data_IF_329487638518
#
_entry.id   IF_329487638518
#
_cell.length_a   1.000
_cell.length_b   1.000
_cell.length_c   1.000
_cell.angle_alpha   90.00
_cell.angle_beta   90.00
_cell.angle_gamma   90.00
#
_symmetry.space_group_name_H-M   'P 1'
#
loop_
_entity.id
_entity.type
_entity.pdbx_description
1 polymer ?
#
# COMPACT_ATOMS: atom_id res chain seq x y z
N UNK A 1 8.05 8.02 3.10
CA UNK A 1 7.13 7.72 3.51
C UNK A 1 5.83 8.68 3.52
N UNK A 2 6.51 10.05 4.38
CA UNK A 2 5.53 11.50 4.02
C UNK A 2 5.31 11.55 2.81
N UNK A 3 6.47 11.52 1.57
CA UNK A 3 5.92 12.17 0.38
C UNK A 3 4.77 11.20 -0.27
N UNK A 4 4.71 10.07 0.10
CA UNK A 4 3.34 9.07 -0.42
C UNK A 4 2.31 9.61 0.37
N UNK A 5 2.45 9.97 1.77
CA UNK A 5 1.04 9.88 2.28
C UNK A 5 0.52 11.00 2.23
N UNK A 6 1.29 11.93 1.31
CA UNK A 6 0.42 13.18 1.01
C UNK A 6 -0.28 13.58 -0.74
N UNK A 7 -0.19 12.15 -1.08
CA UNK A 7 -0.44 11.92 -2.37
C UNK A 7 -2.25 11.77 -2.23
N UNK A 8 -2.54 10.98 -0.81
CA UNK A 8 -4.31 10.66 -0.23
C UNK A 8 -4.58 11.81 0.30
N UNK A 9 -6.05 12.13 0.15
CA UNK A 9 -6.08 13.24 0.55
C UNK A 9 -6.69 13.63 1.77
N UNK A 10 -6.79 12.32 3.09
CA UNK A 10 -6.49 12.29 4.63
C UNK A 10 -6.69 10.92 4.99
N UNK A 11 -5.48 11.17 5.90
CA UNK A 11 -5.07 9.69 6.60
C UNK A 11 -5.18 10.04 8.32
N UNK A 12 -6.14 9.36 8.71
CA UNK A 12 -6.36 9.04 10.19
C UNK A 12 -5.85 8.85 10.83
N UNK A 13 -5.68 7.06 10.76
CA UNK A 13 -4.46 5.97 11.06
C UNK A 13 -3.82 5.93 10.17
N UNK A 14 -2.55 5.06 10.96
CA UNK A 14 -1.24 4.24 10.12
C UNK A 14 -1.10 3.23 10.82
N UNK A 15 -1.29 1.90 10.49
CA UNK A 15 -0.88 0.56 10.80
C UNK A 15 0.41 0.18 11.10
N UNK A 16 1.68 -0.18 11.43
CA UNK A 16 3.16 -0.49 11.11
C UNK A 16 3.54 -1.95 11.48
N UNK A 17 4.34 -2.65 10.84
CA UNK A 17 5.37 -3.48 11.86
C UNK A 17 6.16 -2.60 12.63
N UNK A 18 6.74 -3.89 13.21
CA UNK A 18 7.98 -3.59 13.91
C UNK A 18 9.10 -3.31 13.00
N UNK A 19 8.89 -3.02 11.87
CA UNK A 19 10.64 -2.57 11.05
C UNK A 19 11.28 -1.46 11.32
N UNK A 20 12.48 -1.76 11.26
CA UNK A 20 13.51 -0.93 12.15
C UNK A 20 13.50 0.43 11.01
N UNK A 21 13.03 0.13 9.74
CA UNK A 21 12.64 1.78 8.60
C UNK A 21 11.35 2.45 9.14
N UNK A 22 10.76 1.60 9.76
CA UNK A 22 9.51 2.89 10.72
C UNK A 22 9.80 3.48 11.98
N UNK A 23 11.41 3.41 12.53
CA UNK A 23 11.63 3.56 13.54
C UNK A 23 11.61 5.63 13.86
N UNK A 24 11.53 6.08 12.82
CA UNK A 24 11.08 7.45 12.52
C UNK A 24 9.83 8.17 12.16
N UNK A 25 8.73 6.99 12.96
CA UNK A 25 7.27 7.25 12.94
C UNK A 25 6.81 8.22 13.39
N UNK A 26 7.16 8.92 14.85
CA UNK A 26 6.58 9.99 15.15
C UNK A 26 7.07 11.49 14.34
N UNK A 27 7.76 11.27 13.44
CA UNK A 27 8.05 12.23 12.48
C UNK A 27 6.90 12.31 11.75
N UNK A 28 6.53 10.80 11.10
CA UNK A 28 5.27 10.73 10.09
C UNK A 28 3.86 11.07 10.67
N UNK A 29 3.55 10.89 12.09
CA UNK A 29 2.71 11.05 12.50
C UNK A 29 2.57 12.75 12.93
N UNK A 30 3.75 13.06 12.94
CA UNK A 30 3.36 14.63 13.03
C UNK A 30 3.26 15.33 11.76
N UNK A 31 4.25 14.66 10.85
CA UNK A 31 3.38 15.35 9.24
C UNK A 31 2.82 15.30 8.85
N UNK A 32 1.70 14.10 9.15
CA UNK A 32 0.62 13.62 8.71
C UNK A 32 -0.78 13.86 9.56
N UNK A 33 -0.28 14.80 10.78
CA UNK A 33 -1.64 14.73 11.79
C UNK A 33 -2.38 13.29 11.82
N UNK A 34 -1.71 11.98 11.89
CA UNK A 34 -2.54 11.01 11.86
C UNK A 34 -1.86 10.26 13.21
N UNK A 35 -2.57 9.23 13.75
CA UNK A 35 -1.74 8.33 14.50
C UNK A 35 -1.34 7.26 14.59
N UNK A 36 -0.49 6.91 14.60
CA UNK A 36 0.33 5.36 14.46
C UNK A 36 0.38 4.63 15.26
N UNK A 37 0.09 2.76 14.93
CA UNK A 37 -0.12 1.95 16.00
C UNK A 37 0.72 0.50 14.95
N UNK A 38 1.25 -0.05 15.83
CA UNK A 38 2.18 -1.09 15.67
C UNK A 38 1.47 -2.51 15.81
N UNK A 39 1.73 -3.31 15.01
CA UNK A 39 1.27 -4.82 14.79
C UNK A 39 2.31 -5.23 16.36
N UNK A 40 1.41 -6.15 17.35
CA UNK A 40 2.06 -6.83 18.27
C UNK A 40 2.97 -7.90 17.69
N UNK A 41 3.94 -8.18 18.47
CA UNK A 41 5.17 -9.12 17.99
C UNK A 41 4.44 -10.00 18.08
N UNK A 42 4.83 -10.60 16.55
CA UNK A 42 4.61 -11.82 15.99
C UNK A 42 3.24 -11.91 15.71
N UNK A 43 2.66 -10.71 15.74
CA UNK A 43 0.98 -10.75 15.26
C UNK A 43 0.49 -10.48 13.77
N UNK A 44 1.73 -11.20 12.80
CA UNK A 44 1.52 -11.20 11.31
C UNK A 44 0.23 -10.74 10.83
N UNK A 45 -0.62 -11.60 11.63
CA UNK A 45 -1.48 -12.13 11.07
C UNK A 45 -2.54 -10.51 11.05
N UNK A 46 -2.42 -9.79 11.56
CA UNK A 46 -3.36 -8.65 12.07
C UNK A 46 -2.71 -7.61 10.68
N UNK A 47 -1.39 -7.75 9.44
CA UNK A 47 -1.43 -7.25 8.72
C UNK A 47 -1.98 -8.12 7.44
N UNK A 48 -2.60 -8.57 7.44
CA UNK A 48 -3.30 -9.92 6.17
C UNK A 48 -3.19 -9.06 4.79
N UNK A 49 -3.85 -7.90 4.81
CA UNK A 49 -3.80 -7.10 3.88
C UNK A 49 -2.86 -6.81 3.19
N UNK A 50 -1.78 -6.41 3.79
CA UNK A 50 -0.41 -6.34 3.41
C UNK A 50 0.45 -7.50 2.69
N UNK A 51 0.17 -8.06 3.84
CA UNK A 51 0.86 -9.74 3.30
C UNK A 51 -0.20 -9.89 1.66
N UNK A 52 -1.06 -10.07 1.66
CA UNK A 52 -1.64 -10.54 0.36
C UNK A 52 -1.17 -9.68 -0.60
N UNK A 53 -0.93 -8.04 -0.51
CA UNK A 53 -0.62 -6.92 -1.19
C UNK A 53 0.77 -7.51 -1.65
N UNK A 54 1.80 -7.59 -0.85
CA UNK A 54 2.97 -8.25 -0.87
C UNK A 54 2.64 -9.53 -1.87
N UNK A 55 2.05 -10.47 -1.48
CA UNK A 55 2.46 -12.03 -2.77
C UNK A 55 1.74 -11.00 -3.67
N UNK A 56 0.81 -10.56 -4.28
CA UNK A 56 0.44 -10.06 -5.53
C UNK A 56 1.72 -9.39 -6.50
N UNK A 57 2.60 -8.41 -5.58
CA UNK A 57 3.51 -7.92 -6.10
C UNK A 57 4.85 -9.08 -6.36
N UNK A 58 4.90 -10.15 -5.76
CA UNK A 58 5.57 -10.85 -5.94
C UNK A 58 5.87 -11.92 -6.63
N UNK A 59 4.58 -12.10 -7.64
CA UNK A 59 4.28 -12.77 -8.91
C UNK A 59 4.90 -12.21 -10.19
N UNK A 60 5.12 -10.72 -10.23
CA UNK A 60 5.62 -9.85 -10.58
C UNK A 60 7.35 -10.10 -10.60
N UNK A 61 7.27 -9.44 -9.21
CA UNK A 61 9.10 -9.21 -9.22
C UNK A 61 9.37 -10.80 -7.68
N UNK A 62 9.69 -11.28 -8.29
CA UNK A 62 9.96 -12.67 -7.09
C UNK A 62 10.65 -12.45 -6.07
N UNK A 63 11.05 -13.00 -4.95
CA UNK A 63 11.97 -12.93 -4.08
C UNK A 63 13.36 -13.01 -4.25
N UNK A 64 14.08 -11.96 -4.05
CA UNK A 64 15.27 -11.84 -4.36
C UNK A 64 15.89 -11.48 -5.86
N UNK A 65 14.66 -10.89 -6.57
CA UNK A 65 15.36 -10.56 -7.90
C UNK A 65 15.58 -9.06 -7.37
N UNK A 66 16.64 -8.55 -7.76
CA UNK A 66 17.30 -7.06 -7.87
C UNK A 66 16.06 -6.28 -8.09
N UNK A 67 15.55 -5.26 -7.06
CA UNK A 67 14.68 -4.41 -7.23
C UNK A 67 15.77 -2.90 -7.91
N UNK A 68 16.90 -2.54 -7.84
CA UNK A 68 17.88 -1.58 -7.96
C UNK A 68 17.89 -1.50 -9.53
N UNK A 69 17.32 -2.15 -10.59
CA UNK A 69 16.98 -1.90 -11.67
C UNK A 69 15.59 -1.17 -12.31
N UNK A 70 14.51 -1.56 -11.03
CA UNK A 70 13.00 -1.14 -11.72
C UNK A 70 13.45 0.77 -11.39
N UNK A 71 12.82 1.35 -12.41
CA UNK A 71 12.50 2.54 -12.74
C UNK A 71 11.07 3.02 -12.16
N UNK A 72 11.20 4.48 -11.64
CA UNK A 72 9.91 4.91 -10.99
C UNK A 72 8.65 4.31 -12.20
N UNK A 73 8.92 4.07 -13.21
CA UNK A 73 7.60 3.88 -14.46
C UNK A 73 7.40 2.14 -13.95
N UNK A 74 8.31 1.77 -13.92
CA UNK A 74 7.64 0.18 -13.72
C UNK A 74 7.05 0.28 -12.16
N UNK A 75 7.30 0.97 -11.10
CA UNK A 75 6.87 1.17 -10.13
C UNK A 75 5.12 1.45 -10.29
N UNK A 76 5.19 2.51 -11.03
CA UNK A 76 3.88 3.12 -11.68
C UNK A 76 2.86 1.78 -12.08
N UNK A 77 3.56 1.50 -13.05
CA UNK A 77 3.05 0.44 -13.86
C UNK A 77 2.75 -1.07 -13.02
N UNK A 78 3.02 -0.82 -12.12
CA UNK A 78 2.46 -1.66 -11.01
C UNK A 78 1.77 -1.52 -9.66
N UNK A 79 1.77 -0.36 -9.27
CA UNK A 79 0.56 0.33 -8.51
C UNK A 79 -0.30 0.26 -9.61
N UNK A 80 -0.67 1.10 -10.82
CA UNK A 80 -2.39 1.04 -11.54
C UNK A 80 -2.42 -0.30 -11.60
N UNK A 81 -1.73 -1.71 -11.83
CA UNK A 81 -1.90 -2.91 -11.87
C UNK A 81 -2.64 -3.50 -10.63
N UNK A 82 -2.04 -3.17 -9.17
CA UNK A 82 -2.95 -3.64 -8.61
C UNK A 82 -3.92 -2.90 -8.10
N UNK A 83 -3.99 -1.56 -7.93
CA UNK A 83 -4.94 -0.93 -8.29
C UNK A 83 -6.64 -0.68 -9.12
N UNK A 84 -5.88 -1.16 -10.59
CA UNK A 84 -7.24 -1.64 -11.48
C UNK A 84 -7.50 -3.48 -11.62
N UNK A 85 -6.89 -4.33 -10.63
CA UNK A 85 -7.17 -5.89 -10.28
C UNK A 85 -8.21 -5.35 -9.72
N UNK A 86 -9.59 -6.53 -10.71
CA UNK A 86 -10.54 -6.95 -9.38
C UNK A 86 -10.60 -7.68 -8.38
N UNK A 87 -10.90 -7.19 -7.12
CA UNK A 87 -10.93 -8.01 -5.76
C UNK A 87 -12.55 -9.11 -5.51
N UNK A 88 -11.97 -9.99 -5.04
CA UNK A 88 -13.23 -10.79 -4.64
C UNK A 88 -13.81 -10.67 -3.28
N UNK A 89 -12.87 -9.79 -2.26
CA UNK A 89 -13.38 -8.92 -1.27
C UNK A 89 -14.31 -7.92 -1.17
N UNK A 90 -14.54 -7.49 -2.33
CA UNK A 90 -15.04 -5.85 -2.79
C UNK A 90 -15.90 -6.44 -4.13
N UNK A 91 -16.70 -7.68 -3.61
CA UNK A 91 -17.68 -7.86 -4.93
C UNK A 91 -17.35 -8.34 -6.22
N UNK A 92 -15.97 -7.89 -6.64
CA UNK A 92 -15.19 -7.87 -8.27
C UNK A 92 -15.02 -6.82 -8.35
N UNK A 93 -15.34 -5.37 -8.01
CA UNK A 93 -15.03 -4.35 -8.02
C UNK A 93 -13.35 -4.02 -8.02
N UNK A 94 -12.55 -3.16 -8.54
CA UNK A 94 -11.37 -2.90 -7.97
C UNK A 94 -10.88 -2.09 -6.92
N UNK A 95 -9.89 -1.88 -6.26
CA UNK A 95 -9.59 -1.11 -5.16
C UNK A 95 -9.76 0.57 -5.69
N UNK A 96 -9.47 0.68 -6.77
CA UNK A 96 -9.37 2.50 -7.57
C UNK A 96 -10.90 3.00 -7.88
N UNK A 97 -11.78 1.68 -7.85
CA UNK A 97 -13.37 2.46 -8.18
C UNK A 97 -14.12 2.52 -7.14
N UNK A 98 -13.53 1.51 -5.89
CA UNK A 98 -14.26 1.81 -4.59
C UNK A 98 -13.59 3.03 -4.25
N UNK A 99 -12.31 3.24 -4.42
CA UNK A 99 -11.77 4.29 -3.79
C UNK A 99 -12.68 5.71 -4.04
N UNK A 100 -13.05 5.87 -5.45
CA UNK A 100 -12.71 7.01 -6.26
C UNK A 100 -14.68 7.22 -6.47
N UNK A 101 -15.08 6.19 -6.48
CA UNK A 101 -16.54 5.98 -6.55
C UNK A 101 -16.79 6.08 -8.04
N UNK A 102 -15.74 5.83 -8.72
CA UNK A 102 -16.09 6.36 -10.45
C UNK A 102 -15.38 4.50 -10.98
N UNK A 103 -16.45 4.46 -12.20
CA UNK A 103 -15.66 2.94 -13.08
C UNK A 103 -14.31 3.30 -13.71
N UNK A 104 -13.70 2.34 -13.61
CA UNK A 104 -12.18 2.31 -14.59
C UNK A 104 -12.64 3.19 -16.04
N UNK A 105 -13.51 2.87 -16.56
CA UNK A 105 -14.17 3.34 -17.90
C UNK A 105 -13.86 4.77 -17.93
N UNK A 106 -13.80 5.26 -16.91
CA UNK A 106 -13.42 7.09 -16.83
C UNK A 106 -12.73 7.42 -16.18
N UNK A 107 -11.93 6.58 -15.84
CA UNK A 107 -10.63 7.02 -15.56
C UNK A 107 -9.69 7.07 -16.67
N UNK A 108 -9.70 6.37 -17.70
CA UNK A 108 -8.35 6.43 -18.59
C UNK A 108 -8.57 7.27 -19.40
#
# INVERSE_FOLDING_TARGET
MIKLLKRVSSVCTITLDNGGEFAAHEKVAKAMNADIYFAKPYASYKLGTNENTNGIIRRTWPKKMALSHLTEGDVRTMEMLINTMPRKVLGGWTPLEVYTGQPIALIA
#
